data_IF_613908289222
#
_entry.id   IF_613908289222
#
_cell.length_a   1.000
_cell.length_b   1.000
_cell.length_c   1.000
_cell.angle_alpha   90.00
_cell.angle_beta   90.00
_cell.angle_gamma   90.00
#
_symmetry.space_group_name_H-M   'P 1'
#
loop_
_entity.id
_entity.type
_entity.pdbx_description
1 polymer ?
#
# COMPACT_ATOMS: atom_id res chain seq x y z
N UNK A 1 9.38 0.83 -18.84
CA UNK A 1 8.76 0.68 -17.38
C UNK A 1 9.75 -0.26 -16.46
N UNK A 2 10.02 0.06 -15.43
CA UNK A 2 11.20 -1.04 -14.89
C UNK A 2 9.98 -2.13 -13.85
N UNK A 3 10.07 -3.10 -14.18
CA UNK A 3 9.42 -4.28 -14.10
C UNK A 3 9.22 -4.24 -12.32
N UNK A 4 7.79 -3.96 -11.82
CA UNK A 4 7.86 -3.40 -10.26
C UNK A 4 8.14 -5.03 -9.38
N UNK A 5 8.39 -6.09 -9.82
CA UNK A 5 8.47 -7.44 -9.41
C UNK A 5 10.52 -6.84 -9.37
N UNK A 6 11.36 -7.04 -10.29
CA UNK A 6 13.03 -6.83 -10.21
C UNK A 6 13.18 -5.03 -9.14
N UNK A 7 11.84 -4.44 -9.29
CA UNK A 7 12.88 -3.35 -8.41
C UNK A 7 12.43 -4.13 -6.83
N UNK A 8 11.58 -5.08 -6.46
CA UNK A 8 11.04 -5.59 -5.05
C UNK A 8 11.87 -6.62 -4.34
N UNK A 9 12.26 -7.31 -5.75
CA UNK A 9 13.71 -8.36 -5.65
C UNK A 9 15.15 -7.69 -5.41
N UNK A 10 15.26 -6.25 -6.02
CA UNK A 10 16.37 -5.68 -5.92
C UNK A 10 16.25 -5.10 -4.06
N UNK A 11 14.76 -4.62 -4.20
CA UNK A 11 14.77 -4.36 -2.18
C UNK A 11 14.89 -5.82 -1.16
N UNK A 12 15.22 -7.23 -1.40
CA UNK A 12 15.07 -7.85 -0.88
C UNK A 12 13.85 -8.36 -0.85
N UNK A 13 12.78 -8.37 -1.19
CA UNK A 13 11.72 -8.89 -1.04
C UNK A 13 11.70 -10.07 -2.15
N UNK A 14 11.04 -11.45 -2.30
CA UNK A 14 10.91 -12.11 -3.00
C UNK A 14 9.22 -11.91 -3.80
N UNK A 15 9.41 -11.93 -4.76
CA UNK A 15 8.19 -11.74 -5.92
C UNK A 15 7.50 -13.07 -5.71
N UNK A 16 7.63 -14.26 -5.13
CA UNK A 16 6.93 -15.41 -4.90
C UNK A 16 6.03 -15.02 -3.19
N UNK A 17 6.16 -14.33 -2.60
CA UNK A 17 5.63 -14.22 -1.50
C UNK A 17 4.48 -13.47 -1.23
N UNK A 18 4.10 -12.66 -2.99
CA UNK A 18 3.00 -11.82 -2.96
C UNK A 18 2.28 -12.67 -3.83
N UNK A 19 0.85 -12.27 -3.22
CA UNK A 19 -0.85 -12.83 -3.88
C UNK A 19 -1.22 -11.56 -4.03
N UNK A 20 -2.15 -11.95 -5.17
CA UNK A 20 -3.37 -11.07 -4.84
C UNK A 20 -4.36 -11.09 -4.05
N UNK A 21 -4.83 -10.25 -3.33
CA UNK A 21 -6.25 -9.86 -2.43
C UNK A 21 -7.07 -9.30 -2.83
N UNK A 22 -8.25 -9.33 -2.96
CA UNK A 22 -9.42 -8.63 -3.28
C UNK A 22 -10.21 -8.32 -1.86
N UNK A 23 -11.05 -6.89 -2.17
CA UNK A 23 -10.87 -6.16 -0.93
C UNK A 23 -12.78 -5.21 -1.99
N UNK A 24 -13.54 -5.42 -0.91
CA UNK A 24 -14.67 -4.97 -1.04
C UNK A 24 -14.66 -2.88 -0.47
N UNK A 25 -14.79 -1.74 -1.38
CA UNK A 25 -14.99 -0.72 -0.65
C UNK A 25 -16.39 -0.32 -1.64
N UNK A 26 -16.85 0.47 -1.06
CA UNK A 26 -17.83 1.10 -1.95
C UNK A 26 -18.54 0.75 -3.15
N UNK A 27 -18.44 -1.10 -2.87
CA UNK A 27 -19.46 -1.48 -4.08
C UNK A 27 -18.14 -1.58 -5.21
N UNK A 28 -17.14 -1.32 -4.77
CA UNK A 28 -15.83 -1.37 -5.96
C UNK A 28 -14.92 -3.05 -4.96
N UNK A 29 -14.62 -3.63 -6.20
CA UNK A 29 -14.09 -4.83 -6.53
C UNK A 29 -12.37 -4.66 -6.28
N UNK A 30 -11.59 -3.78 -5.36
CA UNK A 30 -10.04 -3.57 -5.68
C UNK A 30 -9.08 -4.66 -5.35
N UNK A 31 -8.27 -4.75 -6.01
CA UNK A 31 -6.83 -5.82 -5.83
C UNK A 31 -5.63 -5.41 -6.05
N UNK A 32 -5.13 -6.09 -4.57
CA UNK A 32 -4.17 -5.51 -4.00
C UNK A 32 -3.11 -6.71 -3.91
N UNK A 33 -1.53 -6.58 -4.97
CA UNK A 33 -0.80 -7.37 -4.05
C UNK A 33 -0.42 -6.83 -2.88
N UNK A 34 -0.25 -8.00 -1.70
CA UNK A 34 0.10 -8.05 -0.34
C UNK A 34 0.97 -9.94 -0.27
N UNK A 35 1.47 -9.82 1.09
CA UNK A 35 2.24 -10.54 1.77
C UNK A 35 0.99 -11.51 2.38
N UNK A 36 0.77 -12.97 2.18
CA UNK A 36 -0.62 -13.80 2.48
C UNK A 36 -0.39 -13.79 4.26
N UNK A 37 0.72 -14.19 5.15
CA UNK A 37 0.92 -14.26 6.19
C UNK A 37 2.07 -13.24 7.02
N UNK A 38 2.23 -12.87 8.05
CA UNK A 38 3.42 -12.65 8.66
C UNK A 38 4.41 -13.90 8.87
N UNK A 39 3.63 -15.18 9.28
CA UNK A 39 4.20 -16.38 10.20
C UNK A 39 4.39 -17.08 8.40
N UNK A 40 4.10 -16.86 7.60
CA UNK A 40 4.67 -17.62 6.37
C UNK A 40 6.16 -16.81 5.76
N UNK A 41 6.07 -15.59 6.04
CA UNK A 41 7.01 -14.62 6.20
C UNK A 41 7.85 -14.93 6.99
N UNK A 42 8.04 -14.77 8.53
CA UNK A 42 8.97 -14.88 9.51
C UNK A 42 9.44 -16.33 9.55
N UNK A 43 8.79 -17.17 8.93
CA UNK A 43 9.68 -19.14 8.35
C UNK A 43 10.17 -18.51 7.27
N UNK A 44 10.36 -17.75 6.46
CA UNK A 44 10.91 -17.69 5.00
C UNK A 44 12.34 -16.99 5.36
N UNK A 45 11.94 -15.89 6.58
CA UNK A 45 13.28 -15.04 6.67
C UNK A 45 14.59 -15.09 8.15
N UNK A 46 15.44 -14.96 7.86
CA UNK A 46 16.37 -15.25 9.31
C UNK A 46 15.98 -14.60 10.35
N UNK A 47 16.22 -15.27 11.39
CA UNK A 47 15.23 -14.90 12.93
C UNK A 47 16.08 -13.58 13.42
N UNK A 48 16.82 -12.86 12.46
CA UNK A 48 17.40 -11.85 12.99
C UNK A 48 17.00 -10.51 12.01
N UNK A 49 15.97 -10.68 10.98
CA UNK A 49 15.74 -9.94 10.00
C UNK A 49 14.01 -9.07 10.57
N UNK A 50 14.32 -7.75 10.34
CA UNK A 50 13.30 -7.16 10.26
C UNK A 50 11.60 -7.38 9.67
N UNK A 51 10.52 -7.42 10.86
CA UNK A 51 9.46 -8.06 10.48
C UNK A 51 9.17 -6.91 9.20
N UNK A 52 8.90 -7.44 7.95
CA UNK A 52 8.38 -6.94 6.79
C UNK A 52 6.35 -6.29 7.20
N UNK A 53 6.09 -6.19 7.93
CA UNK A 53 4.93 -5.50 8.50
C UNK A 53 4.75 -4.62 7.48
N UNK A 54 4.66 -3.60 6.81
CA UNK A 54 4.39 -2.86 5.35
C UNK A 54 3.61 -3.53 4.60
N UNK A 55 4.02 -5.09 4.39
CA UNK A 55 4.15 -5.56 3.11
C UNK A 55 2.62 -6.47 3.20
N UNK A 56 1.54 -6.22 4.44
CA UNK A 56 0.85 -7.17 4.77
C UNK A 56 -0.62 -6.28 4.36
N UNK A 57 -1.82 -5.99 4.61
CA UNK A 57 -2.88 -5.73 4.60
C UNK A 57 -3.71 -5.72 5.91
N UNK A 58 -3.12 -4.51 6.35
CA UNK A 58 -3.64 -4.69 7.96
C UNK A 58 -5.71 -4.41 7.81
N UNK A 59 -6.10 -4.96 9.06
CA UNK A 59 -7.61 -4.39 8.80
C UNK A 59 -8.35 -3.11 9.34
N UNK A 60 -6.77 -2.25 9.96
CA UNK A 60 -7.28 -1.22 10.00
C UNK A 60 -7.18 0.00 8.86
N UNK A 61 -6.57 -0.37 8.03
CA UNK A 61 -7.00 0.00 6.43
C UNK A 61 -7.66 -0.26 5.72
N UNK A 62 -8.47 -1.67 6.16
CA UNK A 62 -9.16 -2.17 5.15
C UNK A 62 -10.85 -1.04 6.05
N UNK A 63 -10.82 -0.79 7.32
CA UNK A 63 -11.44 -0.11 7.93
C UNK A 63 -11.62 1.68 7.60
N UNK A 64 -10.37 2.19 7.64
CA UNK A 64 -9.85 3.34 7.26
C UNK A 64 -10.32 3.63 5.89
N UNK A 65 -10.14 2.72 5.13
CA UNK A 65 -10.77 2.85 3.73
C UNK A 65 -12.22 2.72 2.97
N UNK A 66 -12.95 1.92 4.26
CA UNK A 66 -13.91 2.18 4.19
C UNK A 66 -15.13 3.16 4.74
N UNK A 67 -14.41 3.91 5.53
CA UNK A 67 -14.78 5.09 6.74
C UNK A 67 -14.81 6.07 5.77
N UNK A 68 -13.22 5.87 4.94
CA UNK A 68 -13.05 7.26 3.99
C UNK A 68 -13.87 7.36 2.77
N UNK A 69 -14.48 6.14 2.03
CA UNK A 69 -15.38 5.85 0.90
C UNK A 69 -16.73 6.76 1.92
N UNK A 70 -16.75 6.15 2.83
CA UNK A 70 -18.37 6.55 3.26
C UNK A 70 -18.18 8.25 3.65
N UNK A 71 -17.20 9.11 3.71
CA UNK A 71 -16.87 10.27 3.94
C UNK A 71 -16.53 10.64 3.34
N UNK A 72 -16.26 10.92 2.16
CA UNK A 72 -15.39 11.45 0.99
C UNK A 72 -15.57 13.34 1.13
N UNK A 73 -15.99 13.91 1.67
CA UNK A 73 -16.18 15.62 1.78
C UNK A 73 -14.99 15.86 3.15
N UNK A 74 -14.05 14.29 3.54
CA UNK A 74 -12.90 14.62 4.75
C UNK A 74 -11.61 15.16 3.52
N UNK A 75 -12.06 14.36 2.33
CA UNK A 75 -10.62 14.26 1.38
C UNK A 75 -10.48 15.01 -0.01
N UNK A 76 -12.17 15.31 -0.35
CA UNK A 76 -12.12 15.52 -1.56
C UNK A 76 -11.84 17.33 -2.20
N UNK A 77 -11.27 17.25 -3.27
CA UNK A 77 -10.35 18.62 -3.63
C UNK A 77 -9.47 19.11 -2.55
N UNK A 78 -8.98 18.19 -1.73
CA UNK A 78 -8.06 18.21 -0.92
C UNK A 78 -6.64 17.68 -1.13
N UNK A 79 -5.47 18.36 -0.67
CA UNK A 79 -4.24 17.56 -1.13
C UNK A 79 -4.05 16.86 0.60
N UNK A 80 -3.54 15.25 0.52
CA UNK A 80 -4.28 14.16 1.16
C UNK A 80 -2.26 13.53 1.71
N UNK A 81 -1.99 13.53 3.07
CA UNK A 81 -0.56 12.88 3.06
C UNK A 81 -1.12 11.50 3.90
N UNK A 82 -0.87 10.59 3.53
CA UNK A 82 -0.55 8.90 4.44
C UNK A 82 0.57 8.72 4.68
N UNK A 83 0.54 8.35 5.93
CA UNK A 83 1.83 7.69 6.68
C UNK A 83 1.82 6.43 6.80
N UNK A 84 2.98 6.20 6.91
CA UNK A 84 3.01 4.01 6.95
C UNK A 84 2.09 4.02 5.66
N UNK A 85 2.09 3.81 4.72
CA UNK A 85 1.23 3.34 3.73
C UNK A 85 1.12 1.73 3.52
N UNK A 86 2.16 1.40 3.46
CA UNK A 86 2.02 -0.39 3.33
C UNK A 86 2.05 -0.35 1.83
N UNK A 87 0.48 -1.45 1.53
CA UNK A 87 0.36 -2.01 0.40
C UNK A 87 -0.26 -0.83 -0.02
N UNK A 88 -0.93 0.34 0.40
CA UNK A 88 -1.39 1.62 -0.66
C UNK A 88 -3.01 1.81 -0.25
N UNK A 89 -4.00 0.31 0.10
CA UNK A 89 -5.03 0.89 0.01
C UNK A 89 -5.77 2.13 0.33
N UNK A 90 -5.34 2.79 1.67
CA UNK A 90 -6.15 3.66 1.90
C UNK A 90 -5.89 5.46 0.83
N UNK A 91 -4.06 5.40 0.41
CA UNK A 91 -4.07 6.80 -0.51
C UNK A 91 -5.21 6.26 -1.71
N UNK A 92 -5.20 5.14 -2.10
CA UNK A 92 -6.12 4.54 -3.90
C UNK A 92 -7.62 4.70 -3.41
N UNK A 93 -8.38 4.86 -2.13
CA UNK A 93 -9.29 5.14 -1.90
C UNK A 93 -9.83 6.75 -1.90
N UNK A 94 -8.77 7.44 -1.38
CA UNK A 94 -8.71 8.63 -1.46
C UNK A 94 -8.94 9.13 -2.46
N UNK A 95 -7.90 8.93 -4.15
CA UNK A 95 -8.01 9.23 -4.80
C UNK A 95 -9.92 8.67 -6.25
N UNK A 96 -9.90 7.80 -5.46
CA UNK A 96 -11.08 7.10 -5.96
C UNK A 96 -12.39 8.26 -5.30
N UNK A 97 -12.37 8.42 -3.81
CA UNK A 97 -13.12 9.77 -3.27
C UNK A 97 -12.89 11.31 -3.58
N UNK A 98 -11.97 11.67 -4.93
CA UNK A 98 -11.66 13.00 -5.30
C UNK A 98 -10.77 13.43 -4.34
N UNK A 99 -9.76 13.15 -3.98
CA UNK A 99 -8.60 13.88 -3.10
C UNK A 99 -7.87 14.74 -4.53
N UNK A 100 -7.66 15.93 -4.33
CA UNK A 100 -6.40 16.53 -5.52
C UNK A 100 -4.92 16.03 -5.90
N UNK A 101 -4.51 15.75 -4.55
CA UNK A 101 -3.10 15.32 -4.50
C UNK A 101 -2.92 14.03 -3.30
N UNK A 102 -2.78 13.11 -3.47
CA UNK A 102 -2.42 12.07 -2.36
C UNK A 102 -0.73 11.69 -2.62
N UNK A 103 0.06 12.13 -1.06
CA UNK A 103 1.97 11.45 -1.31
C UNK A 103 1.46 10.01 -0.16
N UNK A 104 2.40 9.66 -0.78
CA UNK A 104 2.36 7.92 0.27
C UNK A 104 3.48 8.20 0.80
N UNK A 105 3.77 8.02 2.46
CA UNK A 105 4.99 7.66 3.12
C UNK A 105 4.99 6.49 3.19
N UNK A 106 6.10 5.51 3.56
CA UNK A 106 6.47 4.99 4.06
C UNK A 106 8.01 4.86 4.54
N UNK A 107 8.61 4.38 5.36
CA UNK A 107 10.21 4.16 5.64
C UNK A 107 10.68 3.11 4.75
N UNK A 108 9.81 2.12 4.22
CA UNK A 108 10.70 0.81 3.42
C UNK A 108 10.68 1.49 1.73
N UNK A 109 11.74 1.81 1.08
CA UNK A 109 11.61 1.54 -0.27
C UNK A 109 10.67 0.81 -1.39
N UNK A 110 10.71 -0.87 -0.62
CA UNK A 110 9.77 -1.61 -1.35
C UNK A 110 8.18 -1.45 -1.23
N UNK A 111 7.76 -1.07 0.13
CA UNK A 111 5.87 -0.66 0.02
C UNK A 111 6.01 0.51 -0.73
N UNK A 112 6.70 1.84 -0.83
CA UNK A 112 6.32 2.45 -1.89
C UNK A 112 6.19 2.35 -3.52
N UNK A 113 7.30 1.14 -3.94
CA UNK A 113 7.13 0.30 -4.94
C UNK A 113 5.61 -0.58 -5.48
N UNK A 114 5.40 -0.91 -4.06
CA UNK A 114 3.87 -1.83 -3.94
C UNK A 114 2.74 -1.09 -4.05
N UNK A 115 2.76 -0.05 -2.97
CA UNK A 115 1.89 0.52 -3.34
C UNK A 115 1.51 1.77 -4.49
N UNK A 116 2.65 1.88 -5.37
CA UNK A 116 2.48 2.16 -6.71
C UNK A 116 1.98 1.55 -7.31
N UNK A 117 2.48 -0.28 -7.55
CA UNK A 117 1.79 -0.61 -8.50
C UNK A 117 0.39 -1.37 -8.00
N UNK A 118 0.07 -1.10 -6.92
CA UNK A 118 -1.73 -1.52 -6.35
C UNK A 118 -2.27 -0.45 -6.93
N UNK A 119 -1.71 1.03 -6.81
CA UNK A 119 -2.38 2.07 -7.92
C UNK A 119 -2.75 1.99 -9.41
N UNK A 120 -1.48 1.39 -9.94
CA UNK A 120 -2.10 1.26 -11.03
C UNK A 120 -2.93 0.08 -11.56
N UNK A 121 -2.89 -0.30 -10.61
CA UNK A 121 -3.95 -2.15 -10.99
C UNK A 121 -5.06 -1.98 -11.00
N UNK A 122 -5.24 -1.00 -10.28
CA UNK A 122 -6.98 0.06 -9.67
C UNK A 122 -6.69 0.96 -10.86
N UNK A 123 -6.30 1.27 -11.79
CA UNK A 123 -6.51 1.87 -12.77
C UNK A 123 -6.37 3.91 -12.07
N UNK A 124 -5.57 3.64 -11.05
CA UNK A 124 -5.56 4.82 -10.40
C UNK A 124 -4.20 5.03 -10.69
N UNK A 125 -3.95 6.35 -10.82
CA UNK A 125 -2.17 7.31 -11.01
C UNK A 125 -1.32 6.81 -9.82
N UNK A 126 -0.57 6.32 -9.96
CA UNK A 126 0.52 6.30 -8.57
C UNK A 126 0.50 7.27 -7.57
N UNK A 127 -0.14 7.39 -6.63
CA UNK A 127 0.27 8.24 -5.46
C UNK A 127 1.60 8.80 -5.55
N UNK A 128 2.17 9.99 -5.26
CA UNK A 128 3.66 10.24 -5.09
C UNK A 128 4.39 10.17 -3.98
N UNK A 129 5.69 9.33 -3.84
CA UNK A 129 6.14 8.44 -3.06
C UNK A 129 7.07 9.51 -1.91
N UNK A 130 6.73 9.54 -0.46
CA UNK A 130 7.75 9.84 0.09
C UNK A 130 8.58 9.28 1.05
N UNK A 131 9.60 8.65 0.49
CA UNK A 131 10.19 7.99 1.62
C UNK A 131 11.02 8.63 2.91
N UNK A 132 10.17 8.18 3.88
CA UNK A 132 10.90 9.01 5.13
C UNK A 132 10.61 8.17 6.12
N UNK A 133 11.78 7.96 7.58
CA UNK A 133 11.20 7.82 8.61
C UNK A 133 10.51 9.20 9.45
N UNK A 134 9.50 8.76 10.06
CA UNK A 134 9.05 9.66 10.94
C UNK A 134 9.23 9.93 12.62
N UNK A 135 10.00 8.74 12.97
CA UNK A 135 11.07 9.12 14.12
C UNK A 135 12.29 9.79 14.01
N UNK A 136 12.76 10.71 12.61
CA UNK A 136 13.85 11.11 12.47
C UNK A 136 13.64 12.53 11.55
#
# INVERSE_FOLDING_TARGET
MEDWRVALQNAGVNPEWLHEETVQIGGHCLRLWTVRSVDDLLSALPPESEIPYWAILWDSALWLGRWLWANPHRVWGKRVLELGCGVGLVGIVAQMVGAARVVQNDNHPPALVLSAQNARQNGMTPPEPLLMDWRT
#
